data_IF_723710272834
#
_entry.id   IF_723710272834
#
_cell.length_a   1.000
_cell.length_b   1.000
_cell.length_c   1.000
_cell.angle_alpha   90.00
_cell.angle_beta   90.00
_cell.angle_gamma   90.00
#
_symmetry.space_group_name_H-M   'P 1'
#
loop_
_entity.id
_entity.type
_entity.pdbx_description
1 polymer ?
#
# COMPACT_ATOMS: atom_id res chain seq x y z
N UNK A 1 9.85 -7.08 -30.38
CA UNK A 1 8.42 -6.32 -29.49
C UNK A 1 9.08 -6.63 -28.37
N UNK A 2 9.68 -7.35 -27.30
CA UNK A 2 9.98 -7.29 -25.98
C UNK A 2 10.47 -5.97 -25.64
N UNK A 3 11.75 -5.41 -26.62
CA UNK A 3 12.70 -4.32 -26.52
C UNK A 3 12.25 -3.18 -26.49
N UNK A 4 11.05 -2.84 -27.48
CA UNK A 4 10.07 -2.03 -27.75
C UNK A 4 9.36 -1.41 -26.23
N UNK A 5 8.66 -2.33 -25.45
CA UNK A 5 8.12 -2.30 -24.15
C UNK A 5 9.26 -1.15 -23.06
N UNK A 6 10.13 -1.83 -23.05
CA UNK A 6 11.43 -1.60 -22.21
C UNK A 6 12.28 0.14 -22.27
N UNK A 7 12.50 -0.16 -23.75
CA UNK A 7 12.44 1.85 -24.11
C UNK A 7 11.81 2.92 -23.30
N UNK A 8 9.89 2.62 -23.82
CA UNK A 8 8.78 3.24 -23.15
C UNK A 8 9.01 4.02 -21.43
N UNK A 9 9.96 2.65 -20.77
CA UNK A 9 10.43 3.03 -19.73
C UNK A 9 11.42 3.78 -18.82
N UNK A 10 11.65 4.11 -19.82
CA UNK A 10 13.40 4.93 -20.25
C UNK A 10 12.87 6.45 -20.16
N UNK A 11 11.90 6.79 -20.15
CA UNK A 11 11.86 8.22 -20.03
C UNK A 11 11.51 8.89 -18.80
N UNK A 12 13.21 9.01 -18.60
CA UNK A 12 13.43 10.28 -17.94
C UNK A 12 13.94 10.40 -16.08
N UNK A 13 12.63 9.42 -15.26
CA UNK A 13 12.57 9.62 -14.16
C UNK A 13 11.86 8.67 -13.70
N UNK A 14 11.14 7.16 -14.40
CA UNK A 14 10.61 6.53 -13.76
C UNK A 14 11.55 4.99 -13.25
N UNK A 15 11.75 4.76 -12.16
CA UNK A 15 12.39 3.41 -12.05
C UNK A 15 11.57 1.87 -11.96
N UNK A 16 11.92 1.49 -12.95
CA UNK A 16 11.86 0.15 -12.88
C UNK A 16 11.61 -0.59 -11.52
N UNK A 17 10.62 -1.12 -11.17
CA UNK A 17 10.68 -1.63 -9.48
C UNK A 17 10.18 -3.06 -10.23
N UNK A 18 9.42 -3.53 -10.37
CA UNK A 18 9.06 -4.80 -10.69
C UNK A 18 7.76 -5.06 -11.17
N UNK A 19 7.98 -6.15 -11.94
CA UNK A 19 6.72 -7.18 -12.93
C UNK A 19 6.08 -8.09 -11.89
N UNK A 20 5.64 -8.10 -11.40
CA UNK A 20 4.06 -9.03 -11.08
C UNK A 20 2.87 -9.36 -11.94
N UNK A 21 2.28 -10.60 -12.10
CA UNK A 21 1.23 -11.51 -12.55
C UNK A 21 0.23 -10.71 -12.01
N UNK A 22 0.39 -10.51 -11.17
CA UNK A 22 -1.07 -10.42 -9.85
C UNK A 22 -0.80 -9.38 -8.92
N UNK A 23 -1.74 -8.72 -8.53
CA UNK A 23 -1.93 -7.66 -7.59
C UNK A 23 -1.36 -8.11 -5.87
N UNK A 24 -0.48 -7.24 -5.30
CA UNK A 24 0.38 -7.22 -4.20
C UNK A 24 0.62 -6.06 -3.58
N UNK A 25 1.37 -6.29 -2.36
CA UNK A 25 1.38 -5.38 -1.54
C UNK A 25 2.13 -4.33 -1.71
N UNK A 26 2.95 -4.38 -2.88
CA UNK A 26 3.86 -2.59 -4.02
C UNK A 26 2.45 -1.73 -4.44
N UNK A 27 1.09 -2.66 -4.54
CA UNK A 27 -0.17 -1.95 -5.26
C UNK A 27 -0.91 -1.74 -4.12
N UNK A 28 -0.73 -1.89 -2.76
CA UNK A 28 -1.35 -1.12 -1.78
C UNK A 28 -1.94 0.37 -1.55
N UNK A 29 -0.60 0.74 -2.03
CA UNK A 29 -0.70 2.16 -2.26
C UNK A 29 -1.73 3.07 -2.79
N UNK A 30 -2.10 2.04 -4.06
CA UNK A 30 -3.34 2.56 -4.79
C UNK A 30 -4.46 2.26 -4.03
N UNK A 31 -4.55 1.62 -2.83
CA UNK A 31 -6.03 1.62 -2.21
C UNK A 31 -6.19 3.58 -1.83
N UNK A 32 -5.29 4.53 -1.50
CA UNK A 32 -5.54 5.84 -1.32
C UNK A 32 -5.13 6.75 -2.13
N UNK A 33 -4.00 6.39 -3.35
CA UNK A 33 -3.57 7.45 -4.63
C UNK A 33 -4.34 7.71 -5.64
N UNK A 34 -5.71 6.39 -5.88
CA UNK A 34 -6.33 6.82 -7.27
C UNK A 34 -7.68 6.37 -6.71
N UNK A 35 -8.75 6.85 -7.81
CA UNK A 35 -9.99 6.21 -7.62
C UNK A 35 -10.60 4.61 -7.80
N UNK A 36 -9.39 3.98 -8.95
CA UNK A 36 -9.80 2.81 -8.90
C UNK A 36 -8.36 1.70 -8.16
N UNK A 37 -8.09 1.33 -7.46
CA UNK A 37 -7.31 0.29 -7.16
C UNK A 37 -6.79 -0.44 -7.68
N UNK A 38 -5.50 -1.18 -7.83
CA UNK A 38 -4.51 -2.12 -8.71
C UNK A 38 -5.90 -3.24 -8.49
N UNK A 39 -6.20 -3.73 -7.32
CA UNK A 39 -7.28 -4.80 -7.08
C UNK A 39 -8.83 -4.51 -7.63
N UNK A 40 -9.20 -3.51 -7.83
CA UNK A 40 -10.39 -2.94 -8.27
C UNK A 40 -9.92 -3.16 -9.69
N UNK A 41 -9.04 -2.41 -10.68
CA UNK A 41 -8.22 -2.59 -11.85
C UNK A 41 -8.50 -4.05 -12.57
N UNK A 42 -7.25 -4.73 -11.44
CA UNK A 42 -7.12 -6.41 -11.86
C UNK A 42 -8.54 -7.06 -12.07
N UNK A 43 -10.01 -6.63 -11.23
CA UNK A 43 -10.74 -7.23 -11.17
C UNK A 43 -11.81 -7.13 -12.36
N UNK A 44 -11.40 -5.97 -12.76
CA UNK A 44 -12.32 -5.55 -13.92
C UNK A 44 -12.11 -5.92 -15.21
N UNK A 45 -10.31 -5.96 -15.13
CA UNK A 45 -9.75 -6.77 -16.52
C UNK A 45 -9.79 -8.19 -16.71
N UNK A 46 -10.48 -9.16 -15.14
CA UNK A 46 -11.12 -10.29 -15.48
C UNK A 46 -12.36 -10.41 -15.87
N UNK A 47 -13.24 -9.42 -15.20
CA UNK A 47 -14.44 -9.77 -15.95
C UNK A 47 -14.54 -8.87 -17.11
N UNK A 48 -13.73 -8.46 -18.13
CA UNK A 48 -14.11 -7.75 -19.13
C UNK A 48 -14.40 -6.30 -18.98
N UNK A 49 -14.78 -5.74 -17.71
CA UNK A 49 -15.37 -4.38 -17.20
C UNK A 49 -14.18 -3.11 -17.89
N UNK A 50 -15.23 -1.96 -18.67
CA UNK A 50 -14.48 -0.65 -19.31
C UNK A 50 -13.81 -0.55 -17.93
N UNK A 51 -12.67 0.20 -18.43
CA UNK A 51 -11.39 1.22 -17.30
C UNK A 51 -11.45 2.35 -18.26
N UNK A 52 -12.40 3.31 -18.34
CA UNK A 52 -12.47 4.65 -19.07
C UNK A 52 -11.14 5.54 -18.69
N UNK A 53 -10.90 5.55 -17.29
CA UNK A 53 -9.98 6.58 -16.77
C UNK A 53 -9.82 5.99 -15.62
N UNK A 54 -8.66 6.34 -14.67
CA UNK A 54 -8.16 6.41 -13.91
C UNK A 54 -7.53 7.79 -13.11
N UNK A 55 -8.04 8.33 -12.08
CA UNK A 55 -7.91 9.34 -11.12
C UNK A 55 -7.06 9.50 -10.40
N UNK A 56 -5.74 10.08 -10.28
CA UNK A 56 -5.01 10.03 -9.36
C UNK A 56 -5.27 11.17 -8.20
N UNK A 57 -5.39 10.84 -6.87
CA UNK A 57 -5.64 12.02 -6.00
C UNK A 57 -4.29 13.03 -5.76
N UNK A 58 -3.42 12.49 -6.12
CA UNK A 58 -2.10 13.57 -5.48
C UNK A 58 -0.53 12.38 -4.89
N UNK A 59 0.36 12.60 -4.42
CA UNK A 59 1.19 12.45 -4.11
C UNK A 59 0.92 11.56 -2.77
N UNK A 60 1.40 10.09 -3.02
CA UNK A 60 0.91 8.96 -1.44
C UNK A 60 1.88 8.46 -1.24
N UNK A 61 1.65 7.46 -0.14
CA UNK A 61 2.85 6.57 0.53
C UNK A 61 2.05 5.32 1.31
N UNK A 62 2.75 5.04 1.22
CA UNK A 62 2.23 3.33 2.44
C UNK A 62 3.77 2.63 3.37
N UNK A 63 3.31 2.53 4.31
CA UNK A 63 4.56 2.05 5.83
C UNK A 63 3.81 1.41 6.23
N UNK A 64 4.80 0.12 6.08
CA UNK A 64 4.73 -1.27 6.16
C UNK A 64 4.32 -1.06 7.95
N UNK A 65 3.27 -1.98 8.48
CA UNK A 65 3.36 -2.09 10.00
C UNK A 65 3.97 -3.63 9.72
N UNK A 66 5.25 -3.66 10.46
CA UNK A 66 6.19 -4.81 10.57
C UNK A 66 6.23 -5.29 12.04
N UNK A 67 6.39 -6.64 12.61
CA UNK A 67 6.25 -7.24 13.46
C UNK A 67 6.65 -8.40 13.63
N UNK A 68 7.72 -8.95 14.92
CA UNK A 68 8.98 -9.95 15.16
C UNK A 68 8.61 -9.95 16.37
N UNK A 69 8.47 -11.55 16.33
CA UNK A 69 8.10 -12.52 17.20
C UNK A 69 7.59 -13.30 16.94
N UNK A 70 6.55 -14.49 18.01
CA UNK A 70 6.23 -15.59 17.32
C UNK A 70 4.84 -15.77 18.82
N UNK A 71 3.65 -15.24 17.92
CA UNK A 71 2.50 -15.91 18.09
C UNK A 71 0.95 -16.12 17.13
N UNK A 72 0.09 -16.96 18.18
CA UNK A 72 -0.73 -17.63 17.61
C UNK A 72 -2.41 -16.64 17.78
N UNK A 73 -1.77 -15.44 18.35
CA UNK A 73 -2.78 -14.44 19.33
C UNK A 73 -2.36 -13.05 19.30
N UNK A 74 -2.80 -12.58 17.87
CA UNK A 74 -2.59 -11.39 17.47
C UNK A 74 -3.79 -10.53 17.67
N UNK A 75 -3.15 -9.25 18.47
CA UNK A 75 -4.57 -8.32 18.41
C UNK A 75 -3.46 -6.65 18.03
N UNK A 76 -4.48 -5.87 17.68
CA UNK A 76 -4.21 -4.41 17.18
C UNK A 76 -5.05 -3.19 17.95
N UNK A 77 -3.49 -2.10 18.72
CA UNK A 77 -3.98 -1.50 19.71
C UNK A 77 -3.66 -0.02 19.00
N UNK A 78 -3.91 1.03 19.64
CA UNK A 78 -4.11 2.45 19.63
C UNK A 78 -4.79 2.48 17.63
N UNK A 79 -5.23 1.78 17.06
CA UNK A 79 -6.24 2.32 15.13
C UNK A 79 -6.22 3.74 15.37
N UNK A 80 -7.36 4.32 16.73
CA UNK A 80 -7.82 5.92 16.54
C UNK A 80 -6.86 6.32 16.68
N UNK A 81 -5.63 6.51 16.96
CA UNK A 81 -4.45 7.31 17.09
C UNK A 81 -3.72 7.26 16.03
N UNK A 82 -3.50 6.23 15.16
CA UNK A 82 -3.32 6.25 13.59
C UNK A 82 -3.90 6.58 12.58
N UNK A 83 -5.44 6.70 12.82
CA UNK A 83 -6.00 7.34 11.97
C UNK A 83 -6.15 9.19 12.44
N UNK A 84 -5.91 9.82 13.06
CA UNK A 84 -5.59 10.65 13.75
C UNK A 84 -5.56 11.71 12.45
N UNK A 85 -4.57 12.07 11.65
CA UNK A 85 -4.29 12.24 11.01
C UNK A 85 -4.90 12.57 9.57
N UNK A 86 -5.81 13.55 8.71
CA UNK A 86 -6.30 13.57 7.65
C UNK A 86 -5.70 12.54 6.34
N UNK A 87 -6.16 12.15 5.34
CA UNK A 87 -5.72 11.51 4.43
C UNK A 87 -4.91 10.36 5.00
N UNK A 88 -5.47 9.72 5.62
CA UNK A 88 -4.90 7.95 6.44
C UNK A 88 -5.86 7.09 6.66
N UNK A 89 -5.13 5.93 6.47
CA UNK A 89 -6.45 4.87 6.02
C UNK A 89 -5.12 3.51 6.63
N UNK A 90 -5.69 2.64 7.58
CA UNK A 90 -4.82 1.43 7.45
C UNK A 90 -5.61 0.26 7.05
N UNK A 91 -4.21 -0.49 6.51
CA UNK A 91 -5.00 -1.96 6.16
C UNK A 91 -4.56 -3.28 7.36
N UNK A 92 -4.93 -4.06 7.89
CA UNK A 92 -4.59 -5.00 8.76
C UNK A 92 -4.84 -6.06 8.31
N UNK A 93 -3.38 -7.05 8.37
CA UNK A 93 -3.49 -8.29 7.54
C UNK A 93 -4.04 -9.60 8.66
N UNK A 94 -5.00 -10.16 8.63
CA UNK A 94 -5.67 -11.02 9.17
C UNK A 94 -5.01 -12.10 9.36
N UNK A 95 -3.44 -12.11 9.68
CA UNK A 95 -2.28 -13.52 9.54
C UNK A 95 -2.93 -14.32 10.72
N UNK A 96 -2.97 -15.94 10.81
CA UNK A 96 -3.40 -16.87 12.04
C UNK A 96 -2.33 -16.59 13.22
N UNK A 97 -0.87 -16.55 12.57
CA UNK A 97 0.38 -16.32 13.38
C UNK A 97 1.08 -15.40 12.86
N UNK A 98 2.29 -14.95 13.96
CA UNK A 98 3.12 -14.16 13.90
C UNK A 98 4.31 -16.01 13.77
N UNK A 99 5.00 -15.41 13.24
CA UNK A 99 6.31 -16.44 13.01
C UNK A 99 7.44 -16.15 12.20
N UNK A 100 8.95 -15.14 13.14
CA UNK A 100 9.78 -14.34 13.19
C UNK A 100 9.45 -13.37 12.31
N UNK A 101 10.02 -12.53 11.51
CA UNK A 101 9.35 -10.80 11.01
C UNK A 101 8.18 -11.12 9.69
N UNK A 102 7.42 -10.58 10.33
CA UNK A 102 6.23 -10.47 9.58
C UNK A 102 5.47 -9.34 9.63
N UNK A 103 4.84 -8.84 8.13
CA UNK A 103 3.99 -7.67 8.05
C UNK A 103 2.89 -7.89 7.99
N UNK A 104 2.12 -7.36 9.13
CA UNK A 104 0.90 -7.83 9.99
C UNK A 104 -0.43 -6.37 9.50
N UNK A 105 0.09 -5.71 8.54
CA UNK A 105 -0.60 -4.75 7.68
C UNK A 105 0.44 -3.06 7.59
N UNK A 106 -0.10 -2.05 6.92
CA UNK A 106 -0.04 -0.97 6.28
C UNK A 106 -0.69 -0.04 6.78
N UNK A 107 -0.14 1.25 6.84
CA UNK A 107 -0.27 2.52 6.84
C UNK A 107 -0.92 3.37 5.24
N UNK A 108 -1.70 3.47 5.26
CA UNK A 108 -1.54 4.69 4.27
C UNK A 108 -1.75 6.22 4.00
N UNK A 109 -1.01 6.81 3.22
CA UNK A 109 -1.24 8.37 3.11
C UNK A 109 -1.48 9.08 2.25
N UNK A 110 -1.96 10.08 2.46
CA UNK A 110 -1.57 11.43 0.81
C UNK A 110 -1.07 12.44 1.98
N UNK A 111 -0.58 13.63 1.17
CA UNK A 111 -0.39 14.63 1.22
C UNK A 111 0.06 15.98 0.19
N UNK A 112 0.13 17.00 0.24
CA UNK A 112 0.81 17.66 -0.96
C UNK A 112 2.54 17.52 -1.58
N UNK A 113 3.04 16.64 -1.03
CA UNK A 113 4.56 16.38 -0.88
C UNK A 113 4.40 14.88 -1.22
N UNK A 114 5.02 14.28 -1.84
CA UNK A 114 5.90 12.50 -1.39
C UNK A 114 6.45 12.60 0.10
N UNK A 115 7.33 13.03 0.04
CA UNK A 115 8.42 13.63 1.31
C UNK A 115 7.39 13.53 2.58
N UNK A 116 5.90 14.39 2.54
CA UNK A 116 4.80 15.00 3.59
C UNK A 116 4.07 13.51 3.45
N UNK A 117 4.26 12.98 2.95
CA UNK A 117 2.77 11.44 2.51
C UNK A 117 3.50 10.53 3.25
N UNK A 118 5.07 10.45 2.82
CA UNK A 118 5.99 9.35 3.66
C UNK A 118 6.24 9.56 5.36
N UNK A 119 6.21 10.37 5.29
CA UNK A 119 6.39 10.86 6.84
C UNK A 119 4.95 10.49 7.43
N UNK A 120 4.19 11.04 7.56
CA UNK A 120 2.58 11.00 7.59
C UNK A 120 2.19 9.14 7.87
N UNK A 121 2.58 8.92 6.60
CA UNK A 121 2.52 7.18 6.81
C UNK A 121 3.05 6.36 7.66
N UNK A 122 4.60 6.61 7.55
CA UNK A 122 5.12 6.57 9.07
C UNK A 122 5.05 6.60 10.56
N UNK A 123 4.71 7.60 10.72
CA UNK A 123 4.05 8.04 11.32
C UNK A 123 2.57 7.54 12.40
N UNK A 124 1.75 7.20 11.33
CA UNK A 124 0.84 6.50 11.22
C UNK A 124 0.52 4.73 11.64
N UNK A 125 1.93 3.92 11.05
CA UNK A 125 2.26 3.28 10.96
C UNK A 125 2.91 2.85 12.71
N UNK A 126 3.59 3.51 12.77
CA UNK A 126 4.05 3.49 14.27
C UNK A 126 3.64 3.38 15.41
N UNK A 127 2.43 4.49 15.36
CA UNK A 127 1.49 4.19 16.25
C UNK A 127 1.07 3.23 16.78
N UNK A 128 0.69 2.45 15.85
CA UNK A 128 -0.12 1.36 15.98
C UNK A 128 0.47 0.23 16.72
N UNK A 129 0.20 -1.05 17.65
CA UNK A 129 0.52 -1.34 18.64
C UNK A 129 -0.05 -2.81 18.20
N UNK A 130 1.09 -3.79 17.95
CA UNK A 130 0.57 -5.32 17.79
C UNK A 130 1.48 -6.17 19.25
N UNK A 131 -0.03 -6.40 19.57
CA UNK A 131 0.37 -7.24 20.96
C UNK A 131 0.41 -8.85 20.41
N UNK A 132 1.29 -9.63 20.75
CA UNK A 132 1.55 -11.26 20.51
C UNK A 132 1.40 -11.77 21.62
#
# INVERSE_FOLDING_TARGET
>A
HKEYRRQRQMCIRDRFCEISPRPHDTGLVTLISQDLSEFALHARAILGLPIPAIRQFGPSASAVILVEGESTQVSFGSLGAALTEPDTALRLFGKPEVSGQRRMGVALARDESLEAARAKALRSAQVVKVEL
#
